data_IF_264393004475
#
_entry.id   IF_264393004475
#
_cell.length_a   1.000
_cell.length_b   1.000
_cell.length_c   1.000
_cell.angle_alpha   90.00
_cell.angle_beta   90.00
_cell.angle_gamma   90.00
#
_symmetry.space_group_name_H-M   'P 1'
#
loop_
_entity.id
_entity.type
_entity.pdbx_description
1 polymer ?
#
# COMPACT_ATOMS: atom_id res chain seq x y z
N UNK A 1 -13.19 -28.06 69.87
CA UNK A 1 -13.31 -26.65 68.88
C UNK A 1 -12.38 -26.60 67.80
N UNK A 2 -12.19 -26.85 66.62
CA UNK A 2 -11.40 -27.12 65.79
C UNK A 2 -9.78 -26.18 65.84
N UNK A 3 -9.03 -25.84 65.64
CA UNK A 3 -7.71 -25.74 66.23
C UNK A 3 -7.20 -25.27 64.93
N UNK A 4 -7.95 -25.24 63.90
CA UNK A 4 -7.78 -24.56 62.64
C UNK A 4 -7.68 -22.97 62.49
N UNK A 5 -6.62 -22.39 62.24
CA UNK A 5 -6.48 -20.98 62.58
C UNK A 5 -7.45 -20.54 60.70
N UNK A 6 -8.60 -19.68 61.10
CA UNK A 6 -9.42 -19.09 60.27
C UNK A 6 -8.48 -18.32 59.24
N UNK A 7 -8.55 -18.36 57.75
CA UNK A 7 -7.86 -18.10 57.12
C UNK A 7 -6.94 -15.74 57.25
N UNK A 8 -8.22 -15.44 58.19
CA UNK A 8 -8.08 -14.23 58.85
C UNK A 8 -6.67 -14.05 60.10
N UNK A 9 -6.49 -14.88 60.22
CA UNK A 9 -5.44 -15.31 61.38
C UNK A 9 -3.82 -15.27 61.08
N UNK A 10 -3.73 -15.75 59.44
CA UNK A 10 -2.40 -16.02 59.14
C UNK A 10 -1.86 -14.89 58.59
N UNK A 11 -1.05 -14.52 59.60
CA UNK A 11 -0.24 -12.99 59.23
C UNK A 11 0.60 -13.11 57.48
N UNK A 12 0.70 -12.20 56.65
CA UNK A 12 1.31 -12.82 55.82
C UNK A 12 2.31 -11.91 55.34
N UNK A 13 3.99 -12.83 54.85
CA UNK A 13 4.65 -11.90 54.85
C UNK A 13 4.98 -10.60 54.12
N UNK A 14 6.11 -9.53 55.23
CA UNK A 14 5.97 -8.59 54.32
C UNK A 14 6.39 -8.27 53.02
N UNK A 15 7.19 -9.56 52.32
CA UNK A 15 7.52 -9.63 50.88
C UNK A 15 6.32 -9.79 50.38
N UNK A 16 5.60 -10.48 50.38
CA UNK A 16 4.35 -10.29 49.53
C UNK A 16 3.14 -9.46 49.80
N UNK A 17 3.20 -7.84 50.76
CA UNK A 17 2.44 -7.13 50.61
C UNK A 17 3.06 -6.18 50.15
N UNK A 18 4.37 -6.13 50.11
CA UNK A 18 5.14 -4.86 49.17
C UNK A 18 5.48 -5.61 47.90
N UNK A 19 5.09 -6.55 47.43
CA UNK A 19 4.94 -7.18 45.81
C UNK A 19 3.76 -6.51 45.70
N UNK A 20 2.26 -7.08 46.47
CA UNK A 20 0.94 -6.76 46.14
C UNK A 20 0.54 -5.09 45.81
N UNK A 21 1.40 -4.47 46.78
CA UNK A 21 1.42 -2.91 46.76
C UNK A 21 1.83 -2.47 45.05
N UNK A 22 3.26 -3.05 44.94
CA UNK A 22 3.69 -2.71 43.71
C UNK A 22 2.74 -3.36 42.37
N UNK A 23 2.06 -4.27 42.13
CA UNK A 23 1.45 -5.20 41.35
C UNK A 23 0.07 -4.46 41.01
N UNK A 24 -0.27 -3.72 42.31
CA UNK A 24 -1.35 -2.96 42.33
C UNK A 24 -1.22 -1.28 41.27
N UNK A 25 0.04 -0.76 42.11
CA UNK A 25 -0.06 0.74 41.55
C UNK A 25 0.93 0.05 39.96
N UNK A 26 0.93 -0.97 39.37
CA UNK A 26 1.61 -1.15 37.93
C UNK A 26 0.30 -1.66 37.62
N UNK A 27 -0.69 -2.18 37.67
CA UNK A 27 -2.15 -2.37 37.39
C UNK A 27 -2.74 -0.80 37.02
N UNK A 28 -2.70 0.12 37.84
CA UNK A 28 -3.38 1.46 38.17
C UNK A 28 -2.79 2.24 37.06
N UNK A 29 -1.04 2.47 36.86
CA UNK A 29 -0.93 2.71 35.64
C UNK A 29 -1.02 2.43 34.47
N UNK A 30 -1.44 1.23 34.23
CA UNK A 30 -1.79 0.19 33.07
C UNK A 30 -2.77 0.58 32.52
N UNK A 31 -3.60 1.12 33.50
CA UNK A 31 -5.48 1.08 33.22
C UNK A 31 -5.55 2.46 32.70
N UNK A 32 -4.70 3.35 33.33
CA UNK A 32 -4.67 4.63 33.11
C UNK A 32 -3.86 5.21 31.82
N UNK A 33 -2.88 4.49 31.34
CA UNK A 33 -2.07 4.58 30.37
C UNK A 33 -3.40 4.24 28.99
N UNK A 34 -3.68 2.89 29.93
CA UNK A 34 -4.88 2.27 28.29
C UNK A 34 -6.12 3.16 28.29
N UNK A 35 -6.34 4.01 29.30
CA UNK A 35 -7.98 4.89 29.13
C UNK A 35 -7.28 5.81 28.43
N UNK A 36 -5.98 6.67 28.17
CA UNK A 36 -5.44 7.46 27.66
C UNK A 36 -5.13 7.17 25.99
N UNK A 37 -4.72 6.26 26.14
CA UNK A 37 -4.35 6.03 24.82
C UNK A 37 -5.61 5.61 24.01
N UNK A 38 -6.97 5.21 24.48
CA UNK A 38 -8.35 4.76 24.32
C UNK A 38 -8.50 6.19 23.56
N UNK A 39 -8.74 7.52 24.33
CA UNK A 39 -9.18 8.47 23.91
C UNK A 39 -8.77 9.10 23.10
N UNK A 40 -6.78 8.78 22.87
CA UNK A 40 -6.40 9.11 21.55
C UNK A 40 -7.14 8.43 20.25
N UNK A 41 -6.52 6.96 20.11
CA UNK A 41 -7.63 5.98 19.55
C UNK A 41 -8.78 6.91 19.08
N UNK A 42 -9.79 6.85 19.66
CA UNK A 42 -10.62 7.55 19.44
C UNK A 42 -11.22 8.71 18.42
N UNK A 43 -10.29 9.66 19.14
CA UNK A 43 -9.45 10.75 18.48
C UNK A 43 -8.82 10.80 16.79
N UNK A 44 -7.93 9.98 16.79
CA UNK A 44 -7.29 9.45 15.32
C UNK A 44 -8.70 9.12 14.29
N UNK A 45 -9.12 8.44 15.29
CA UNK A 45 -10.54 7.19 14.18
C UNK A 45 -11.21 8.68 13.48
N UNK A 46 -11.37 9.68 14.34
CA UNK A 46 -12.36 10.87 13.60
C UNK A 46 -11.62 11.15 12.82
N UNK A 47 -10.48 11.45 12.85
CA UNK A 47 -9.36 12.40 11.69
C UNK A 47 -9.09 11.36 10.77
N UNK A 48 -9.04 10.28 11.03
CA UNK A 48 -9.02 9.03 9.54
C UNK A 48 -9.79 9.26 9.06
N UNK A 49 -11.41 9.43 9.64
CA UNK A 49 -12.74 9.37 9.18
C UNK A 49 -12.59 10.39 7.92
N UNK A 50 -12.56 12.10 8.57
CA UNK A 50 -13.02 12.83 8.08
C UNK A 50 -11.83 13.03 6.57
N UNK A 51 -10.45 12.71 7.11
CA UNK A 51 -9.45 12.65 5.89
C UNK A 51 -10.31 11.61 4.53
N UNK A 52 -10.95 10.09 4.79
CA UNK A 52 -11.38 9.60 4.01
C UNK A 52 -12.26 9.94 3.07
N UNK A 53 -13.06 10.45 3.57
CA UNK A 53 -14.06 11.36 3.02
C UNK A 53 -13.78 12.55 2.17
N UNK A 54 -13.49 13.63 2.81
CA UNK A 54 -12.26 14.63 1.62
C UNK A 54 -11.54 13.51 0.76
N UNK A 55 -10.82 12.92 0.77
CA UNK A 55 -10.57 12.24 -0.28
C UNK A 55 -11.21 11.63 -1.45
N UNK A 56 -12.15 10.51 -0.91
CA UNK A 56 -13.38 10.47 -1.80
C UNK A 56 -14.07 11.67 -2.38
N UNK A 57 -14.63 12.31 -1.84
CA UNK A 57 -14.94 14.29 -2.35
C UNK A 57 -14.01 14.82 -3.60
N UNK A 58 -12.86 14.36 -3.14
CA UNK A 58 -11.76 14.86 -4.37
C UNK A 58 -11.81 14.22 -5.28
N UNK A 59 -11.77 12.76 -4.96
CA UNK A 59 -11.61 12.09 -6.54
C UNK A 59 -13.03 11.79 -7.59
N UNK A 60 -14.09 12.07 -7.07
CA UNK A 60 -15.15 12.61 -7.55
C UNK A 60 -15.22 13.74 -8.11
N UNK A 61 -14.92 14.65 -7.62
CA UNK A 61 -15.01 16.17 -8.17
C UNK A 61 -13.85 15.89 -9.30
N UNK A 62 -12.76 15.51 -8.97
CA UNK A 62 -11.72 15.19 -10.81
C UNK A 62 -12.17 14.86 -11.43
N UNK A 63 -13.07 13.32 -11.23
CA UNK A 63 -13.55 12.70 -12.04
C UNK A 63 -14.55 13.43 -12.97
N UNK A 64 -15.63 14.05 -12.21
CA UNK A 64 -16.46 15.47 -12.91
C UNK A 64 -16.33 16.24 -14.04
N UNK A 65 -15.05 16.94 -13.18
CA UNK A 65 -13.92 18.09 -13.75
C UNK A 65 -13.72 17.56 -15.10
N UNK A 66 -13.16 16.22 -15.12
CA UNK A 66 -12.29 16.01 -16.64
C UNK A 66 -13.89 15.70 -17.55
N UNK A 67 -14.73 14.82 -17.25
CA UNK A 67 -16.02 14.90 -18.11
C UNK A 67 -16.38 15.97 -18.40
N UNK A 68 -16.64 17.49 -17.67
CA UNK A 68 -17.03 18.69 -17.54
C UNK A 68 -15.96 19.28 -18.84
N UNK A 69 -14.69 19.45 -18.79
CA UNK A 69 -13.67 19.79 -19.33
C UNK A 69 -13.69 19.50 -21.31
N UNK A 70 -13.93 18.10 -20.84
CA UNK A 70 -14.20 17.36 -22.22
C UNK A 70 -15.47 17.72 -22.70
N UNK A 71 -16.32 18.23 -22.14
CA UNK A 71 -18.00 18.97 -22.70
C UNK A 71 -17.53 20.09 -23.44
N UNK A 72 -17.04 21.40 -22.54
CA UNK A 72 -16.56 22.72 -22.50
C UNK A 72 -15.94 22.21 -23.85
N UNK A 73 -14.12 22.02 -24.19
CA UNK A 73 -13.24 21.54 -25.22
C UNK A 73 -15.03 21.27 -26.66
N UNK A 74 -15.23 20.21 -26.66
CA UNK A 74 -16.29 19.73 -27.72
C UNK A 74 -17.19 21.42 -28.11
N UNK A 75 -17.99 21.58 -26.90
CA UNK A 75 -18.55 22.54 -27.40
C UNK A 75 -18.15 24.06 -28.36
N UNK A 76 -16.84 24.17 -27.82
CA UNK A 76 -16.02 25.18 -28.21
C UNK A 76 -15.56 24.52 -29.53
N UNK A 77 -15.47 23.61 -30.32
CA UNK A 77 -14.80 22.83 -31.09
C UNK A 77 -13.40 22.70 -30.81
N UNK A 78 -13.01 22.66 -30.04
CA UNK A 78 -11.39 22.19 -29.47
C UNK A 78 -11.73 21.10 -28.62
N UNK A 79 -10.57 20.71 -28.83
CA UNK A 79 -9.96 19.13 -28.59
C UNK A 79 -9.37 19.44 -26.90
N UNK A 80 -9.83 18.59 -25.79
CA UNK A 80 -9.06 17.85 -24.18
C UNK A 80 -8.14 16.96 -24.96
N UNK A 81 -7.18 17.43 -24.39
CA UNK A 81 -5.75 16.66 -24.35
C UNK A 81 -5.61 16.48 -22.48
N UNK A 82 -5.88 14.87 -22.38
CA UNK A 82 -5.42 14.59 -21.09
C UNK A 82 -4.22 14.20 -20.36
N UNK A 83 -4.25 14.75 -19.50
CA UNK A 83 -2.68 15.08 -18.61
C UNK A 83 -1.95 13.56 -18.64
N UNK A 84 -0.87 13.32 -18.91
CA UNK A 84 -0.25 12.16 -18.68
C UNK A 84 -0.10 11.67 -17.16
N UNK A 85 0.43 10.17 -17.09
CA UNK A 85 0.23 9.59 -15.90
C UNK A 85 1.16 9.93 -14.88
N UNK A 86 1.12 10.16 -13.78
CA UNK A 86 1.83 10.29 -12.97
C UNK A 86 2.63 9.10 -12.15
N UNK A 87 1.34 7.77 -12.30
CA UNK A 87 2.27 6.58 -11.73
C UNK A 87 1.98 5.56 -12.47
N UNK A 88 2.81 4.72 -12.67
CA UNK A 88 2.55 3.53 -13.06
C UNK A 88 2.79 2.19 -11.96
N UNK A 89 1.88 0.96 -12.53
CA UNK A 89 2.19 -0.35 -12.07
C UNK A 89 3.07 -1.21 -13.00
N UNK A 90 3.55 -1.58 -12.14
CA UNK A 90 4.44 -2.82 -13.50
C UNK A 90 5.11 -3.91 -12.63
N UNK A 91 4.55 -4.85 -13.39
CA UNK A 91 4.26 -6.65 -13.43
C UNK A 91 5.37 -7.16 -14.00
N UNK A 92 6.01 -7.75 -12.84
CA UNK A 92 7.03 -8.82 -14.04
C UNK A 92 6.60 -10.41 -14.43
N UNK A 93 6.71 -10.25 -15.73
CA UNK A 93 6.19 -11.56 -16.18
C UNK A 93 6.84 -12.37 -16.72
N UNK A 94 8.40 -12.50 -17.02
CA UNK A 94 9.41 -12.92 -17.26
C UNK A 94 10.02 -13.74 -16.32
N UNK A 95 10.49 -14.64 -15.73
CA UNK A 95 11.14 -15.83 -15.24
C UNK A 95 12.87 -14.76 -15.16
N UNK A 96 13.47 -15.40 -14.16
CA UNK A 96 14.91 -15.15 -14.00
C UNK A 96 16.28 -15.65 -15.06
N UNK A 97 15.57 -16.89 -15.73
CA UNK A 97 16.41 -17.42 -16.52
C UNK A 97 16.48 -16.34 -18.25
N UNK A 98 17.80 -16.72 -18.58
CA UNK A 98 18.17 -15.86 -19.77
C UNK A 98 17.58 -14.45 -19.93
N UNK A 99 17.97 -13.34 -19.22
CA UNK A 99 18.04 -12.68 -19.24
C UNK A 99 19.58 -11.49 -19.18
N UNK A 100 19.68 -10.66 -19.59
CA UNK A 100 20.70 -10.00 -20.42
C UNK A 100 20.86 -9.04 -18.99
N UNK A 101 22.57 -8.80 -17.99
CA UNK A 101 23.07 -8.38 -17.07
C UNK A 101 22.39 -7.07 -17.14
N UNK A 102 22.46 -5.90 -18.14
CA UNK A 102 22.06 -4.63 -17.63
C UNK A 102 20.16 -4.78 -17.88
N UNK A 103 19.30 -5.62 -18.09
CA UNK A 103 17.85 -5.18 -17.53
C UNK A 103 17.27 -5.85 -16.57
N UNK A 104 18.16 -6.89 -16.33
CA UNK A 104 18.49 -7.65 -15.10
C UNK A 104 18.54 -6.80 -13.77
N UNK A 105 19.79 -5.84 -13.73
CA UNK A 105 20.10 -4.82 -13.03
C UNK A 105 19.06 -3.72 -12.60
N UNK A 106 18.38 -3.13 -13.74
CA UNK A 106 17.45 -2.24 -13.95
C UNK A 106 16.19 -3.14 -13.01
N UNK A 107 15.82 -4.22 -13.30
CA UNK A 107 14.52 -4.86 -12.85
C UNK A 107 14.64 -5.20 -11.13
N UNK A 108 16.20 -5.58 -10.64
CA UNK A 108 16.84 -5.20 -9.22
C UNK A 108 16.33 -3.77 -8.79
N UNK A 109 16.81 -2.71 -8.92
CA UNK A 109 16.43 -1.68 -9.06
C UNK A 109 15.01 -1.21 -8.72
N UNK A 110 14.26 -1.49 -9.45
CA UNK A 110 12.92 -1.40 -9.67
C UNK A 110 11.92 -2.07 -8.70
N UNK A 111 12.59 -3.42 -7.97
CA UNK A 111 12.52 -4.68 -6.55
C UNK A 111 11.39 -4.77 -7.47
N UNK A 112 11.67 -5.53 -8.85
CA UNK A 112 11.18 -6.73 -9.36
C UNK A 112 12.07 -8.03 -9.60
N UNK A 113 11.79 -8.19 -8.31
CA UNK A 113 12.93 -9.73 -8.08
C UNK A 113 12.53 -11.06 -8.69
N UNK A 114 10.98 -11.57 -8.66
CA UNK A 114 10.24 -12.51 -9.03
C UNK A 114 9.15 -12.39 -9.73
N UNK A 115 8.94 -13.60 -10.51
CA UNK A 115 7.64 -13.46 -11.41
C UNK A 115 6.49 -13.38 -11.02
N UNK A 116 5.49 -12.73 -11.16
CA UNK A 116 4.29 -12.26 -10.57
C UNK A 116 4.53 -10.85 -9.97
N UNK A 117 5.42 -10.41 -9.41
CA UNK A 117 6.11 -9.40 -8.33
C UNK A 117 4.91 -8.16 -8.93
N UNK A 118 4.70 -7.18 -8.53
CA UNK A 118 3.75 -5.38 -9.06
C UNK A 118 4.26 -4.82 -7.99
N UNK A 119 5.12 -3.74 -8.45
CA UNK A 119 5.64 -2.38 -7.64
C UNK A 119 4.71 -1.08 -8.32
N UNK A 120 4.76 -0.05 -7.53
CA UNK A 120 4.44 1.32 -8.03
C UNK A 120 5.72 1.98 -8.25
N UNK A 121 5.51 2.62 -9.32
CA UNK A 121 6.87 3.47 -10.03
C UNK A 121 6.26 4.95 -10.23
N UNK A 122 7.15 6.01 -9.96
CA UNK A 122 6.05 7.35 -9.96
C UNK A 122 7.07 7.73 -11.59
N UNK A 123 6.48 8.32 -12.45
CA UNK A 123 6.61 8.13 -13.82
C UNK A 123 7.38 9.57 -13.69
N UNK A 124 8.67 9.51 -14.24
CA UNK A 124 9.77 10.60 -14.75
C UNK A 124 10.42 10.07 -15.85
N UNK A 125 11.26 10.93 -16.14
CA UNK A 125 12.49 10.49 -17.69
C UNK A 125 12.78 9.61 -17.86
N UNK A 126 13.64 9.38 -16.45
CA UNK A 126 14.36 8.19 -15.95
C UNK A 126 13.77 6.69 -15.69
N UNK A 127 12.71 6.82 -15.04
CA UNK A 127 12.02 5.99 -14.77
C UNK A 127 11.24 5.38 -16.02
N UNK A 128 11.05 6.13 -17.04
CA UNK A 128 10.32 5.91 -17.93
C UNK A 128 11.61 4.81 -19.36
N UNK A 129 12.76 5.59 -18.96
CA UNK A 129 13.74 4.94 -20.05
C UNK A 129 14.18 3.97 -19.49
N UNK A 130 13.97 3.58 -17.51
CA UNK A 130 14.41 2.96 -17.42
C UNK A 130 13.12 1.50 -18.06
N UNK A 131 11.98 2.04 -17.25
CA UNK A 131 10.92 0.75 -18.58
C UNK A 131 11.49 0.67 -20.28
N UNK A 132 11.30 1.49 -20.53
CA UNK A 132 11.88 0.91 -21.84
C UNK A 132 12.67 -0.12 -22.33
N UNK A 133 13.71 -0.08 -21.53
CA UNK A 133 14.98 -1.17 -21.12
C UNK A 133 14.82 -2.38 -20.81
N UNK A 134 13.52 -2.37 -20.31
CA UNK A 134 13.10 -3.98 -19.35
C UNK A 134 11.38 -4.35 -19.75
N UNK A 135 11.35 -3.65 -21.08
CA UNK A 135 9.98 -3.76 -21.59
C UNK A 135 9.92 -5.30 -22.17
N UNK A 136 10.65 -5.82 -22.81
CA UNK A 136 10.25 -7.25 -23.03
C UNK A 136 9.83 -8.53 -21.82
N UNK A 137 9.93 -7.68 -20.77
CA UNK A 137 10.12 -8.78 -19.53
C UNK A 137 8.70 -8.00 -18.32
N UNK A 138 8.35 -7.48 -18.56
CA UNK A 138 7.08 -6.31 -17.56
C UNK A 138 6.20 -5.93 -18.20
N UNK A 139 5.31 -6.01 -17.77
CA UNK A 139 4.37 -5.35 -18.59
C UNK A 139 3.61 -3.72 -17.39
N UNK A 140 3.43 -2.58 -17.77
CA UNK A 140 3.29 -1.56 -16.98
C UNK A 140 2.11 -0.89 -17.81
N UNK A 141 1.88 0.09 -17.00
CA UNK A 141 0.75 0.80 -16.93
C UNK A 141 -0.02 1.70 -16.40
N UNK A 142 -1.23 2.50 -16.48
CA UNK A 142 -1.78 3.54 -15.65
C UNK A 142 -2.63 2.68 -14.57
N UNK A 143 -2.67 2.43 -12.58
CA UNK A 143 -3.19 1.70 -12.74
C UNK A 143 -4.51 2.60 -11.78
N UNK A 144 -5.60 2.27 -12.51
CA UNK A 144 -6.45 3.52 -11.47
C UNK A 144 -6.92 3.23 -9.96
N UNK A 145 -7.82 3.92 -9.63
CA UNK A 145 -7.88 3.97 -7.78
C UNK A 145 -8.64 2.91 -7.44
N UNK A 146 -9.36 2.03 -7.90
CA UNK A 146 -9.85 0.45 -7.88
C UNK A 146 -8.82 -0.41 -7.89
N UNK A 147 -7.65 -0.24 -8.53
CA UNK A 147 -6.40 -1.38 -8.53
C UNK A 147 -5.84 -1.20 -7.79
N UNK A 148 -5.34 -0.19 -7.37
CA UNK A 148 -4.62 0.68 -6.17
C UNK A 148 -5.14 -0.02 -4.80
N UNK A 149 -6.54 0.44 -4.42
CA UNK A 149 -6.88 0.43 -3.42
C UNK A 149 -6.89 -1.27 -3.64
N UNK A 150 -7.65 -2.16 -4.11
CA UNK A 150 -7.94 -3.89 -3.73
C UNK A 150 -6.11 -4.07 -3.65
N UNK A 151 -5.20 -3.80 -4.36
CA UNK A 151 -3.43 -4.57 -4.06
C UNK A 151 -3.41 -3.91 -2.89
N UNK A 152 -3.56 -2.73 -2.16
CA UNK A 152 -2.80 -2.19 -0.84
C UNK A 152 -3.77 -3.23 0.13
N UNK A 153 -5.63 -3.26 -0.16
CA UNK A 153 -6.26 -3.64 1.06
C UNK A 153 -6.18 -5.63 1.18
N UNK A 154 -5.90 -6.53 0.10
CA UNK A 154 -5.84 -7.96 -0.22
C UNK A 154 -4.43 -8.17 -0.05
N UNK A 155 -3.38 -7.33 -0.79
CA UNK A 155 -2.05 -8.26 -0.98
C UNK A 155 -0.89 -7.19 -0.71
N UNK A 156 -1.12 -5.94 0.32
CA UNK A 156 -0.21 -5.08 1.01
C UNK A 156 0.29 -5.55 2.07
N UNK A 157 1.40 -5.67 2.00
CA UNK A 157 2.43 -5.72 2.91
C UNK A 157 3.54 -4.97 3.06
N UNK A 158 4.15 -4.18 4.75
CA UNK A 158 4.70 -3.33 4.97
C UNK A 158 6.35 -3.78 5.21
N UNK A 159 7.01 -3.33 4.81
CA UNK A 159 8.44 -3.79 5.61
C UNK A 159 8.92 -2.98 6.60
N UNK A 160 8.38 -3.74 7.61
CA UNK A 160 8.96 -3.06 9.14
C UNK A 160 10.38 -3.57 9.53
N UNK A 161 11.45 -3.06 9.51
CA UNK A 161 12.54 -4.02 10.39
C UNK A 161 13.29 -5.01 9.60
N UNK A 162 13.10 -4.42 8.03
CA UNK A 162 13.23 -5.41 6.92
C UNK A 162 12.37 -6.83 6.67
N UNK A 163 11.58 -6.94 7.81
CA UNK A 163 10.75 -7.85 7.75
C UNK A 163 9.13 -7.75 7.00
N UNK A 164 8.96 -8.55 6.49
CA UNK A 164 7.76 -8.55 5.53
C UNK A 164 6.03 -8.47 6.25
N UNK A 165 5.56 -7.53 6.56
CA UNK A 165 4.54 -7.99 7.69
C UNK A 165 2.95 -7.12 7.11
N UNK A 166 1.63 -8.18 7.15
CA UNK A 166 0.84 -8.27 6.57
C UNK A 166 -0.02 -7.07 7.03
N UNK A 167 -0.48 -5.83 6.24
CA UNK A 167 -0.91 -4.32 6.59
C UNK A 167 -2.68 -4.92 7.78
N UNK A 168 -2.55 -5.07 8.52
CA UNK A 168 -3.70 -5.77 9.86
C UNK A 168 -4.24 -4.68 10.56
N UNK A 169 -3.86 -3.68 10.81
CA UNK A 169 -3.72 -2.22 11.44
C UNK A 169 -3.09 -1.23 10.98
N UNK A 170 -3.59 -0.05 11.27
CA UNK A 170 -3.07 0.75 10.94
C UNK A 170 -1.91 1.94 11.68
N UNK A 171 -1.71 1.02 12.70
CA UNK A 171 -0.73 1.10 13.78
C UNK A 171 0.42 1.10 13.33
N UNK A 172 0.39 -0.28 12.39
CA UNK A 172 1.67 -0.13 11.51
C UNK A 172 1.71 0.59 10.71
N UNK A 173 1.59 1.04 10.12
CA UNK A 173 1.71 2.43 9.38
C UNK A 173 2.14 3.91 9.67
N UNK A 174 1.04 4.19 10.54
CA UNK A 174 1.75 5.45 11.64
C UNK A 174 2.86 5.17 12.55
N UNK A 175 3.60 3.96 12.45
CA UNK A 175 4.60 3.84 13.30
C UNK A 175 6.15 4.59 12.61
N UNK A 176 5.63 3.83 11.03
CA UNK A 176 6.76 4.06 9.95
C UNK A 176 7.07 5.18 9.04
N UNK A 177 5.37 5.94 8.95
CA UNK A 177 5.47 6.76 7.89
C UNK A 177 4.44 7.73 8.37
N UNK A 178 4.21 7.89 10.06
CA UNK A 178 3.77 9.27 10.75
C UNK A 178 4.32 10.15 10.83
N UNK A 179 5.82 9.80 10.51
CA UNK A 179 6.75 11.34 10.68
C UNK A 179 5.99 11.94 8.97
N UNK A 180 5.41 11.42 8.11
CA UNK A 180 5.19 12.26 6.97
C UNK A 180 3.53 12.78 6.89
N UNK A 181 3.03 12.52 8.21
CA UNK A 181 1.38 12.88 8.35
C UNK A 181 0.82 11.63 7.46
N UNK A 182 1.10 10.23 7.73
CA UNK A 182 0.31 9.43 6.90
C UNK A 182 0.22 8.42 7.93
N UNK A 183 -1.12 8.43 8.44
CA UNK A 183 -1.63 7.54 9.78
C UNK A 183 -2.66 6.10 9.15
N UNK A 184 -2.78 6.03 8.10
CA UNK A 184 -3.77 5.46 7.69
C UNK A 184 -3.63 4.05 6.05
N UNK A 185 -4.20 3.18 5.99
CA UNK A 185 -4.29 2.64 4.12
C UNK A 185 -4.85 3.87 3.64
N UNK A 186 -5.61 4.75 3.82
CA UNK A 186 -6.33 5.60 2.81
C UNK A 186 -5.16 6.28 2.65
N UNK A 187 -4.33 6.81 3.62
CA UNK A 187 -3.13 7.94 2.94
C UNK A 187 -2.32 7.33 2.70
N UNK A 188 -2.16 6.26 2.30
CA UNK A 188 -1.33 5.51 1.46
C UNK A 188 -2.13 5.33 -0.04
N UNK A 189 -3.40 4.86 -0.01
CA UNK A 189 -4.01 5.28 -1.40
C UNK A 189 -3.87 6.52 -2.10
N UNK A 190 -3.95 7.18 -1.20
CA UNK A 190 -3.92 8.52 -1.47
C UNK A 190 -2.45 8.85 -2.35
N UNK A 191 -1.96 9.42 -1.36
CA UNK A 191 -0.64 9.28 -1.90
C UNK A 191 0.02 8.76 -3.34
N UNK A 192 -0.27 7.21 -3.30
CA UNK A 192 0.16 6.49 -4.22
C UNK A 192 -1.06 7.39 -5.72
N UNK A 193 -2.28 7.19 -5.60
CA UNK A 193 -3.05 7.64 -5.98
C UNK A 193 -2.96 9.17 -7.27
N UNK A 194 -1.95 10.08 -6.09
CA UNK A 194 -2.00 11.63 -6.64
C UNK A 194 -0.39 11.35 -7.01
N UNK A 195 0.36 10.67 -6.93
CA UNK A 195 2.04 10.83 -6.51
C UNK A 195 2.26 11.52 -5.88
N UNK A 196 2.09 12.17 -4.64
CA UNK A 196 2.53 13.19 -3.47
C UNK A 196 4.23 12.99 -3.21
N UNK A 197 4.23 13.69 -2.14
CA UNK A 197 5.49 14.34 -2.15
C UNK A 197 6.51 13.30 -1.47
N UNK A 198 6.02 12.42 -0.76
CA UNK A 198 5.94 10.98 0.49
C UNK A 198 5.57 9.71 -0.62
N UNK A 199 5.68 10.01 -1.92
CA UNK A 199 5.21 8.70 -2.89
C UNK A 199 6.41 8.01 -2.58
N UNK A 200 7.77 8.10 -2.64
CA UNK A 200 8.91 7.46 -2.16
C UNK A 200 8.81 6.61 -1.29
N UNK A 201 8.49 7.42 0.09
CA UNK A 201 8.22 6.61 1.47
C UNK A 201 7.43 5.84 1.34
N UNK A 202 6.19 5.77 0.70
CA UNK A 202 5.40 4.94 0.67
C UNK A 202 5.45 3.53 0.02
N UNK A 203 5.76 3.81 -1.05
CA UNK A 203 6.22 3.01 -2.13
C UNK A 203 7.40 2.05 -1.38
N UNK A 204 8.27 2.44 -0.80
CA UNK A 204 9.19 1.85 0.12
C UNK A 204 9.55 0.69 1.08
N UNK A 205 8.13 1.62 2.17
CA UNK A 205 7.56 0.99 2.93
C UNK A 205 7.16 -0.41 2.23
N UNK A 206 5.71 -0.34 1.48
CA UNK A 206 5.78 -1.73 0.93
C UNK A 206 6.29 -2.52 0.35
N UNK A 207 6.00 -3.18 0.98
CA UNK A 207 6.62 -4.57 0.13
C UNK A 207 6.35 -5.01 -1.22
N UNK A 208 7.32 -5.53 -2.59
CA UNK A 208 6.99 -5.65 -3.43
C UNK A 208 5.25 -6.92 -3.38
N UNK A 209 4.71 -6.48 -4.50
CA UNK A 209 3.08 -7.40 -4.46
C UNK A 209 3.37 -8.35 -5.18
N UNK A 210 3.04 -9.37 -4.45
CA UNK A 210 3.29 -10.90 -4.94
C UNK A 210 2.05 -11.29 -5.51
N UNK A 211 1.62 -11.45 -6.33
CA UNK A 211 0.46 -11.72 -7.43
C UNK A 211 0.40 -13.17 -7.90
N UNK A 212 -0.87 -13.59 -7.76
CA UNK A 212 -0.90 -15.09 -8.21
C UNK A 212 -1.06 -14.94 -10.12
N UNK A 213 -0.63 -16.11 -10.56
CA UNK A 213 -0.93 -16.21 -12.51
C UNK A 213 -2.25 -15.52 -12.59
N UNK A 214 -2.54 -14.67 -13.88
CA UNK A 214 -3.54 -13.95 -14.24
C UNK A 214 -4.28 -15.79 -14.26
N UNK A 215 -5.42 -15.21 -14.33
CA UNK A 215 -6.98 -16.45 -14.36
C UNK A 215 -7.71 -15.77 -15.94
N UNK A 216 -7.81 -17.14 -16.21
CA UNK A 216 -7.65 -17.04 -17.73
C UNK A 216 -6.29 -17.41 -18.94
N UNK A 217 -5.00 -17.07 -17.82
CA UNK A 217 -4.09 -17.18 -19.15
C UNK A 217 -3.77 -16.03 -19.41
N UNK A 218 -2.71 -16.16 -19.92
CA UNK A 218 -1.81 -15.10 -20.83
C UNK A 218 -2.21 -15.24 -22.57
N UNK A 219 -2.25 -14.44 -23.28
CA UNK A 219 -2.19 -14.31 -24.60
C UNK A 219 -1.25 -15.70 -25.03
N UNK A 220 -1.25 -16.00 -26.25
CA UNK A 220 -0.79 -17.15 -26.54
C UNK A 220 0.72 -16.85 -26.96
N UNK A 221 1.06 -15.51 -27.34
CA UNK A 221 2.34 -14.88 -27.06
C UNK A 221 2.56 -14.03 -25.81
N UNK A 222 3.00 -14.65 -25.03
CA UNK A 222 3.12 -13.90 -23.52
C UNK A 222 4.06 -12.84 -23.66
N UNK A 223 5.40 -13.16 -24.64
CA UNK A 223 6.43 -12.44 -24.03
C UNK A 223 6.47 -11.18 -25.83
N UNK A 224 5.51 -11.32 -26.17
CA UNK A 224 5.39 -10.47 -27.42
C UNK A 224 4.70 -9.38 -26.92
N UNK A 225 5.27 -7.89 -27.34
CA UNK A 225 4.29 -6.32 -27.25
C UNK A 225 3.21 -6.75 -26.90
N UNK A 226 2.42 -5.64 -26.71
CA UNK A 226 1.06 -5.43 -26.23
C UNK A 226 0.04 -5.24 -27.40
N UNK A 227 0.67 -4.36 -28.03
CA UNK A 227 0.36 -3.58 -29.47
C UNK A 227 0.30 -4.64 -30.28
N UNK A 228 1.44 -6.04 -30.30
CA UNK A 228 1.24 -7.04 -31.27
C UNK A 228 0.37 -8.19 -30.92
N UNK A 229 -0.79 -7.92 -29.53
CA UNK A 229 -1.12 -9.15 -29.68
C UNK A 229 -0.36 -10.13 -27.77
N UNK A 230 0.98 -9.67 -27.44
CA UNK A 230 1.03 -9.96 -26.17
C UNK A 230 1.02 -9.58 -24.89
N UNK A 231 1.54 -9.92 -23.98
CA UNK A 231 1.18 -9.40 -22.76
C UNK A 231 2.24 -8.62 -22.26
N UNK A 232 3.44 -8.19 -22.69
CA UNK A 232 4.53 -7.25 -21.61
C UNK A 232 4.57 -6.11 -22.74
N UNK A 233 5.02 -4.53 -22.15
CA UNK A 233 5.24 -3.63 -22.56
C UNK A 233 3.83 -2.39 -21.59
N UNK A 234 4.16 -1.46 -22.60
CA UNK A 234 3.14 -0.22 -22.07
C UNK A 234 1.61 -1.01 -22.61
N UNK A 235 1.04 -1.00 -21.57
CA UNK A 235 -0.99 -1.92 -22.02
C UNK A 235 -1.16 -0.27 -21.44
N UNK A 236 -0.80 1.13 -21.17
CA UNK A 236 -2.01 1.90 -20.59
C UNK A 236 -3.00 1.72 -19.49
N UNK A 237 -4.87 1.96 -20.14
CA UNK A 237 -5.49 1.62 -18.86
C UNK A 237 -5.88 -0.16 -19.04
N UNK A 238 -5.60 -0.31 -19.65
CA UNK A 238 -5.33 -2.25 -19.95
C UNK A 238 -4.51 -2.87 -19.05
N UNK A 239 -3.83 -2.33 -18.30
CA UNK A 239 -3.03 -2.77 -17.47
C UNK A 239 -4.20 -3.20 -15.69
N UNK A 240 -5.48 -2.75 -16.23
CA UNK A 240 -6.23 -2.48 -14.99
C UNK A 240 -6.78 -4.03 -14.99
N UNK A 241 -7.05 -4.36 -16.11
CA UNK A 241 -7.82 -5.90 -16.49
C UNK A 241 -6.83 -6.73 -16.00
N UNK A 242 -5.29 -6.83 -16.55
CA UNK A 242 -4.38 -7.99 -15.91
C UNK A 242 -3.82 -7.45 -14.47
N UNK A 243 -4.29 -6.68 -13.82
CA UNK A 243 -4.21 -6.31 -12.14
C UNK A 243 -5.16 -7.62 -11.89
N UNK A 244 -6.35 -7.04 -12.10
CA UNK A 244 -7.54 -7.91 -11.99
C UNK A 244 -7.66 -9.61 -12.34
N UNK A 245 -7.10 -9.88 -13.30
CA UNK A 245 -7.04 -11.32 -12.98
C UNK A 245 -6.13 -12.36 -12.38
N UNK A 246 -4.75 -11.45 -11.40
CA UNK A 246 -3.87 -11.46 -11.01
C UNK A 246 -4.03 -11.07 -9.67
N UNK A 247 -4.78 -10.23 -8.78
CA UNK A 247 -5.49 -10.26 -7.47
C UNK A 247 -6.36 -11.01 -7.12
#
# INVERSE_FOLDING_TARGET
MSTVPTLQKIEQPETILKKRKQDNKAREEKLAKAAEAKKAQKAKRKVIFKRAEQYVKEYRIREAEEVRLKRVARANGDFYVQPQPKVFFAIRLRGVSNIAPKPRKVMQLLRLLKINSGVFIKVNRATEQMLKMVEPYVAYGEPNLKSIRELIYKRGYGKVNKQRVPLQDNAIIEKELGQYDILSIEDCIHEIATAGPHFKQVTNFLWPFHLSSANGGYRQRKLLHFVEGGDVGNREKFVNDLIRKMN
#
